data_IF_610719573107
#
_entry.id   IF_610719573107
#
_cell.length_a   1.000
_cell.length_b   1.000
_cell.length_c   1.000
_cell.angle_alpha   90.00
_cell.angle_beta   90.00
_cell.angle_gamma   90.00
#
_symmetry.space_group_name_H-M   'P 1'
#
loop_
_entity.id
_entity.type
_entity.pdbx_description
1 polymer ?
#
# COMPACT_ATOMS: atom_id res chain seq x y z
N UNK A 1 12.34 2.05 -23.47
CA UNK A 1 12.07 1.94 -22.82
C UNK A 1 11.60 2.88 -21.83
N UNK A 2 10.51 2.07 -21.06
CA UNK A 2 9.36 2.79 -20.40
C UNK A 2 9.94 2.57 -18.54
N UNK A 3 10.61 3.23 -17.50
CA UNK A 3 10.62 3.15 -16.49
C UNK A 3 9.51 3.17 -15.45
N UNK A 4 9.26 1.72 -14.64
CA UNK A 4 7.79 1.87 -13.88
C UNK A 4 8.26 1.88 -12.71
N UNK A 5 7.96 3.08 -11.58
CA UNK A 5 7.89 2.56 -10.06
C UNK A 5 6.57 2.43 -9.42
N UNK A 6 6.53 1.26 -8.34
CA UNK A 6 5.36 1.49 -7.45
C UNK A 6 6.19 0.58 -6.11
N UNK A 7 4.98 0.79 -5.46
CA UNK A 7 5.22 0.30 -4.14
C UNK A 7 5.03 -1.07 -3.92
N UNK A 8 5.60 -2.16 -3.35
CA UNK A 8 5.26 -3.20 -2.78
C UNK A 8 3.29 -3.29 -2.82
N UNK A 9 2.50 -4.36 -3.54
CA UNK A 9 1.10 -4.07 -3.60
C UNK A 9 0.58 -5.77 -3.87
N UNK A 10 -0.29 -5.93 -3.18
CA UNK A 10 -0.50 -7.12 -3.66
C UNK A 10 -0.91 -8.33 -4.89
N UNK A 11 -1.50 -6.71 -5.83
CA UNK A 11 -1.73 -7.29 -7.05
C UNK A 11 -1.13 -6.92 -7.84
N UNK A 12 0.49 -6.52 -7.70
CA UNK A 12 1.51 -5.73 -8.60
C UNK A 12 1.85 -7.44 -10.07
N UNK A 13 1.85 -8.70 -9.29
CA UNK A 13 2.02 -9.42 -10.67
C UNK A 13 0.73 -9.44 -11.37
N UNK A 14 -0.43 -9.54 -10.97
CA UNK A 14 -1.53 -9.64 -12.01
C UNK A 14 -1.33 -8.01 -12.87
N UNK A 15 -1.18 -6.87 -12.23
CA UNK A 15 -1.29 -5.86 -12.96
C UNK A 15 -0.19 -5.80 -14.29
N UNK A 16 1.74 -6.38 -13.71
CA UNK A 16 2.54 -6.61 -14.41
C UNK A 16 1.98 -7.80 -15.65
N UNK A 17 0.98 -8.50 -15.67
CA UNK A 17 0.75 -9.83 -16.40
C UNK A 17 -0.06 -8.67 -17.35
N UNK A 18 -1.34 -8.04 -16.92
CA UNK A 18 -2.23 -7.16 -17.58
C UNK A 18 -1.52 -6.04 -18.50
N UNK A 19 -0.27 -5.68 -18.00
CA UNK A 19 0.26 -4.57 -18.70
C UNK A 19 1.32 -5.21 -19.84
N UNK A 20 1.96 -6.61 -19.60
CA UNK A 20 2.75 -6.89 -20.81
C UNK A 20 1.95 -7.63 -21.85
N UNK A 21 0.29 -7.92 -21.68
CA UNK A 21 -0.38 -8.31 -22.57
C UNK A 21 -0.68 -6.99 -23.22
N UNK A 22 -0.70 -5.74 -23.36
CA UNK A 22 -1.02 -4.77 -23.83
C UNK A 22 0.86 -4.75 -24.55
N UNK A 23 1.36 -5.57 -24.42
CA UNK A 23 2.75 -4.77 -25.14
C UNK A 23 3.25 -5.37 -26.38
N UNK A 24 2.72 -6.95 -26.35
CA UNK A 24 2.62 -7.91 -27.56
C UNK A 24 2.29 -7.22 -28.94
N UNK A 25 1.75 -6.16 -29.37
CA UNK A 25 1.52 -5.24 -29.82
C UNK A 25 2.82 -4.40 -30.42
N UNK A 26 3.58 -4.07 -29.50
CA UNK A 26 4.72 -3.45 -29.91
C UNK A 26 6.37 -4.26 -29.19
N UNK A 27 7.03 -4.76 -30.10
CA UNK A 27 8.24 -5.46 -29.48
C UNK A 27 9.48 -4.49 -29.66
N UNK A 28 9.57 -3.38 -29.46
CA UNK A 28 10.65 -2.42 -29.15
C UNK A 28 10.04 -1.66 -28.30
N UNK A 29 8.95 -2.22 -27.14
CA UNK A 29 8.48 -1.80 -26.34
C UNK A 29 9.32 -2.56 -24.94
N UNK A 30 10.49 -1.55 -24.09
CA UNK A 30 10.99 -2.58 -22.88
C UNK A 30 10.06 -1.83 -21.34
N UNK A 31 9.64 -2.15 -20.58
CA UNK A 31 9.05 -1.58 -19.35
C UNK A 31 10.34 -2.49 -18.60
N UNK A 32 10.62 -1.53 -18.05
CA UNK A 32 11.56 -1.39 -16.78
C UNK A 32 10.95 -1.10 -15.63
N UNK A 33 10.35 -2.13 -14.69
CA UNK A 33 9.69 -2.46 -13.79
C UNK A 33 10.37 -2.95 -12.10
N UNK A 34 9.49 -1.87 -11.41
CA UNK A 34 10.22 -1.60 -10.41
C UNK A 34 9.71 -1.24 -9.27
N UNK A 35 9.95 -1.99 -8.40
CA UNK A 35 9.13 -2.25 -6.85
C UNK A 35 10.12 -1.20 -5.67
N UNK A 36 9.63 -0.75 -5.25
CA UNK A 36 10.39 0.49 -4.41
C UNK A 36 9.27 1.21 -3.42
N UNK A 37 9.36 1.01 -2.33
CA UNK A 37 8.63 1.61 -1.13
C UNK A 37 8.86 2.80 -0.85
N UNK A 38 10.67 4.03 -1.83
CA UNK A 38 11.16 4.75 -1.57
C UNK A 38 10.17 5.88 -2.39
N UNK A 39 10.13 7.17 -1.88
CA UNK A 39 9.66 8.47 -2.30
C UNK A 39 11.17 8.96 -3.86
N UNK A 40 11.17 8.00 -4.18
CA UNK A 40 11.98 8.39 -5.14
C UNK A 40 11.69 9.95 -5.74
N UNK A 41 12.63 10.51 -5.98
CA UNK A 41 12.75 11.33 -6.81
C UNK A 41 12.85 11.24 -8.08
N UNK A 42 11.58 11.50 -9.12
CA UNK A 42 11.24 10.91 -10.53
C UNK A 42 12.09 11.65 -11.34
N UNK A 43 12.78 12.51 -11.35
CA UNK A 43 13.51 13.54 -11.94
C UNK A 43 14.92 12.76 -11.65
N UNK A 44 15.31 12.65 -10.59
CA UNK A 44 16.49 12.10 -10.35
C UNK A 44 17.07 10.57 -10.36
N UNK A 45 16.04 9.65 -10.53
CA UNK A 45 15.68 8.68 -10.90
C UNK A 45 15.37 8.20 -12.10
N UNK A 46 15.55 9.21 -13.23
CA UNK A 46 14.36 8.87 -14.65
C UNK A 46 13.15 8.35 -14.50
N UNK A 47 12.33 8.71 -13.74
CA UNK A 47 11.19 7.77 -13.70
C UNK A 47 10.46 8.28 -14.31
N UNK A 48 9.55 7.47 -15.46
CA UNK A 48 8.90 8.04 -16.38
C UNK A 48 7.58 7.30 -15.73
N UNK A 49 7.28 6.80 -15.15
CA UNK A 49 5.45 6.41 -14.31
C UNK A 49 5.71 6.06 -13.40
N UNK A 50 5.00 6.68 -12.01
CA UNK A 50 5.03 5.96 -10.65
C UNK A 50 3.41 5.43 -10.66
N UNK A 51 3.81 5.02 -9.27
CA UNK A 51 2.97 4.68 -8.46
C UNK A 51 3.03 5.10 -7.02
N UNK A 52 2.07 5.74 -6.20
CA UNK A 52 2.39 5.99 -4.95
C UNK A 52 0.89 6.26 -3.86
N UNK A 53 0.58 5.76 -3.08
CA UNK A 53 -0.25 5.56 -1.73
C UNK A 53 0.07 6.61 -1.03
N UNK A 54 -0.55 7.69 -1.08
CA UNK A 54 -0.64 9.30 0.43
C UNK A 54 -1.51 10.22 -0.38
N UNK A 55 -0.65 11.58 -0.21
CA UNK A 55 -1.13 12.43 -0.22
C UNK A 55 -1.18 12.97 -1.66
N UNK A 56 -2.07 13.69 -2.44
CA UNK A 56 -1.67 13.98 -3.42
C UNK A 56 -0.59 14.55 -4.00
N UNK A 57 -0.36 13.97 -4.91
CA UNK A 57 1.43 14.58 -5.30
C UNK A 57 1.66 15.84 -5.59
N UNK A 58 2.35 16.43 -5.30
CA UNK A 58 2.93 17.98 -5.42
C UNK A 58 3.53 18.26 -6.61
N UNK A 59 3.80 19.35 -6.78
CA UNK A 59 4.29 20.19 -8.17
C UNK A 59 4.71 19.12 -9.10
N UNK A 60 4.85 19.81 -10.51
CA UNK A 60 5.62 19.60 -11.81
C UNK A 60 5.23 17.80 -12.16
N UNK A 61 4.28 16.90 -11.77
CA UNK A 61 3.58 15.66 -12.11
C UNK A 61 2.15 16.17 -12.34
N UNK A 62 1.95 15.23 -13.37
CA UNK A 62 0.37 15.10 -13.97
C UNK A 62 -0.12 13.36 -13.37
N UNK A 63 -1.09 13.67 -12.46
CA UNK A 63 -1.31 12.60 -11.43
C UNK A 63 -2.77 12.42 -12.07
N UNK A 64 -3.30 11.00 -11.91
CA UNK A 64 -4.68 10.82 -11.95
C UNK A 64 -4.72 9.87 -10.58
N UNK A 65 -5.50 10.44 -9.63
CA UNK A 65 -6.52 9.36 -8.37
C UNK A 65 -6.90 7.85 -9.48
N UNK A 66 -6.43 6.94 -8.31
CA UNK A 66 -6.76 5.48 -9.04
C UNK A 66 -7.97 5.13 -7.60
N UNK A 67 -7.72 5.06 -6.64
CA UNK A 67 -8.90 4.70 -5.85
C UNK A 67 -8.83 5.62 -4.26
N UNK A 68 -9.51 5.03 -3.21
CA UNK A 68 -9.20 5.44 -1.78
C UNK A 68 -8.74 3.91 -1.39
N UNK A 69 -7.69 4.26 -0.52
CA UNK A 69 -6.65 3.41 0.53
C UNK A 69 -7.07 3.54 1.64
N UNK A 70 -7.47 2.45 2.13
CA UNK A 70 -7.71 2.65 3.91
C UNK A 70 -7.04 1.43 4.65
N UNK A 71 -6.57 1.76 5.65
CA UNK A 71 -5.67 0.53 6.50
C UNK A 71 -6.75 0.32 7.56
N UNK A 72 -6.76 -0.77 8.36
CA UNK A 72 -7.59 -1.43 9.59
C UNK A 72 -6.87 -2.15 10.09
N UNK A 73 -7.25 -2.25 11.46
CA UNK A 73 -7.01 -2.79 12.64
C UNK A 73 -7.39 -4.17 12.93
N UNK A 74 -6.34 -5.47 12.84
CA UNK A 74 -6.83 -6.80 12.84
C UNK A 74 -6.31 -7.54 13.21
N UNK A 75 -6.99 -8.32 13.79
CA UNK A 75 -6.05 -9.38 14.36
C UNK A 75 -7.48 -11.42 14.53
N UNK A 76 -6.69 -11.87 14.62
CA UNK A 76 -7.07 -13.28 14.74
C UNK A 76 -7.56 -13.60 15.60
N UNK A 77 -9.20 -14.38 15.49
CA UNK A 77 -9.53 -14.87 17.07
C UNK A 77 -9.20 -15.41 18.07
N UNK A 78 -7.96 -16.47 17.70
CA UNK A 78 -6.96 -17.11 18.38
C UNK A 78 -6.51 -15.78 19.41
N UNK A 79 -5.94 -15.17 18.85
CA UNK A 79 -5.23 -13.96 19.86
C UNK A 79 -6.17 -13.39 20.74
N UNK A 80 -7.50 -12.71 20.10
CA UNK A 80 -8.71 -12.71 21.25
C UNK A 80 -9.20 -13.04 22.34
N UNK A 81 -8.93 -14.60 22.31
CA UNK A 81 -8.95 -15.84 22.66
C UNK A 81 -8.63 -15.57 23.65
N UNK A 82 -6.85 -15.41 23.95
CA UNK A 82 -5.91 -15.78 25.04
C UNK A 82 -5.83 -13.92 25.43
N UNK A 83 -5.44 -13.02 24.75
CA UNK A 83 -5.85 -11.17 25.72
C UNK A 83 -7.16 -10.82 25.75
N UNK A 84 -8.07 -11.57 25.49
CA UNK A 84 -9.51 -10.78 25.32
C UNK A 84 -9.97 -9.97 24.48
N UNK A 85 -10.42 -9.31 24.01
CA UNK A 85 -10.43 -7.94 22.99
C UNK A 85 -10.30 -6.77 23.79
N UNK A 86 -9.51 -6.22 23.17
CA UNK A 86 -9.48 -4.68 23.76
C UNK A 86 -10.51 -3.57 23.47
N UNK A 87 -10.56 -2.75 24.94
CA UNK A 87 -11.99 -2.08 25.01
C UNK A 87 -11.54 -0.66 24.35
N UNK A 88 -10.21 -0.56 24.47
CA UNK A 88 -9.75 0.67 23.70
C UNK A 88 -8.38 0.53 22.94
N UNK A 89 -8.11 1.61 21.78
CA UNK A 89 -6.95 1.67 21.30
C UNK A 89 -5.48 1.53 22.53
N UNK A 90 -5.97 2.31 23.02
CA UNK A 90 -5.28 2.58 24.35
C UNK A 90 -4.24 1.34 24.68
N UNK A 91 -5.34 0.40 25.18
CA UNK A 91 -5.49 -0.89 26.25
C UNK A 91 -4.59 -2.01 24.66
N UNK A 92 -4.75 -1.51 23.55
CA UNK A 92 -4.32 -2.42 22.79
C UNK A 92 -3.16 -2.20 22.73
N UNK A 93 -2.76 -1.23 22.50
CA UNK A 93 -1.31 -0.66 22.15
C UNK A 93 -0.25 -0.83 23.78
N UNK A 94 -1.12 -0.82 24.95
CA UNK A 94 -0.43 -0.52 25.96
C UNK A 94 0.13 -2.64 25.90
N UNK A 95 -0.86 -3.54 26.43
CA UNK A 95 -1.18 -5.04 26.16
C UNK A 95 -1.19 -6.00 25.45
N UNK A 96 -1.35 -5.27 24.17
CA UNK A 96 -1.29 -6.52 23.40
C UNK A 96 -0.20 -6.22 22.52
N UNK A 97 0.38 -7.31 22.02
CA UNK A 97 1.60 -7.41 20.76
C UNK A 97 1.21 -7.02 19.66
N UNK A 98 1.94 -6.47 18.94
CA UNK A 98 1.52 -5.57 17.87
C UNK A 98 3.01 -5.33 16.39
N UNK A 99 2.73 -5.62 15.37
CA UNK A 99 3.44 -5.11 14.34
C UNK A 99 4.01 -3.53 14.23
N UNK A 100 4.77 -3.54 13.40
CA UNK A 100 5.62 -2.49 13.35
C UNK A 100 6.22 -2.30 11.96
N UNK A 101 5.47 -1.70 10.92
CA UNK A 101 6.19 -1.29 9.85
C UNK A 101 7.17 -0.49 9.43
N UNK A 102 8.24 -0.74 8.84
CA UNK A 102 9.18 0.05 8.91
C UNK A 102 9.53 1.00 7.50
N UNK A 103 10.13 2.28 8.02
CA UNK A 103 10.32 2.91 6.13
C UNK A 103 12.06 2.13 6.25
N UNK A 104 12.32 1.55 4.76
CA UNK A 104 13.50 0.96 5.14
C UNK A 104 14.52 2.29 4.59
N UNK A 105 14.38 3.14 4.49
CA UNK A 105 15.13 4.46 4.19
C UNK A 105 15.50 5.19 5.58
N UNK A 106 14.82 5.01 5.97
CA UNK A 106 14.76 5.88 7.06
C UNK A 106 15.11 4.99 8.49
N UNK A 107 14.94 3.50 8.32
CA UNK A 107 14.84 2.41 9.47
C UNK A 107 14.32 3.00 10.60
N UNK A 108 12.77 3.75 10.51
CA UNK A 108 12.04 4.21 11.36
C UNK A 108 10.66 3.96 10.94
N UNK A 109 9.84 3.29 11.98
CA UNK A 109 8.47 2.84 12.03
C UNK A 109 7.00 4.11 11.34
N UNK A 110 6.50 3.51 10.89
CA UNK A 110 5.69 4.48 9.78
C UNK A 110 5.03 5.42 10.65
N UNK A 111 4.68 4.52 11.87
CA UNK A 111 3.31 4.72 13.02
C UNK A 111 2.11 4.02 12.45
N UNK A 112 1.07 4.19 12.78
CA UNK A 112 -0.63 3.93 12.36
C UNK A 112 -1.07 4.89 12.04
N UNK A 113 -1.42 5.75 11.17
CA UNK A 113 -1.94 7.10 10.80
C UNK A 113 -3.30 7.01 10.98
N UNK A 114 -3.98 7.79 12.11
CA UNK A 114 -5.71 7.53 12.24
C UNK A 114 -6.39 8.95 11.65
N UNK A 115 -5.52 9.93 11.70
CA UNK A 115 -5.98 11.82 11.03
C UNK A 115 -4.95 11.94 10.93
N UNK A 116 -5.15 12.84 9.91
CA UNK A 116 -4.10 14.24 9.24
C UNK A 116 -2.78 14.15 10.30
N UNK A 117 -2.96 14.18 11.25
CA UNK A 117 -1.89 14.32 12.43
C UNK A 117 -1.54 13.61 13.46
N UNK A 118 -2.32 12.61 13.62
CA UNK A 118 -2.60 11.55 14.36
C UNK A 118 -1.68 10.30 14.09
N UNK A 119 -0.32 10.03 14.40
CA UNK A 119 0.38 8.72 14.52
C UNK A 119 0.77 8.12 15.51
N UNK A 120 0.24 6.93 15.82
CA UNK A 120 0.54 6.67 16.96
C UNK A 120 1.23 5.90 16.83
N UNK A 121 2.07 5.52 17.51
CA UNK A 121 3.62 4.67 17.67
C UNK A 121 3.08 2.97 18.83
N UNK A 122 2.83 2.13 18.12
CA UNK A 122 2.98 0.79 18.96
C UNK A 122 3.94 0.52 20.03
N UNK A 123 3.65 0.73 21.29
CA UNK A 123 4.85 0.53 21.95
C UNK A 123 4.99 -1.14 22.48
N UNK A 124 4.11 -2.20 22.06
CA UNK A 124 4.53 -3.41 22.53
C UNK A 124 5.13 -4.57 20.95
N UNK A 125 5.91 -3.44 20.35
CA UNK A 125 6.17 -4.18 19.00
C UNK A 125 6.68 -5.66 18.78
N UNK A 126 5.99 -6.60 18.58
CA UNK A 126 6.45 -7.93 18.41
C UNK A 126 7.07 -8.61 17.64
N UNK A 127 6.99 -7.89 16.01
CA UNK A 127 7.09 -7.92 14.65
C UNK A 127 7.63 -6.75 14.30
N UNK A 128 8.71 -6.05 13.59
CA UNK A 128 9.31 -5.41 12.89
C UNK A 128 9.26 -5.76 11.47
N UNK A 129 8.73 -5.65 10.31
CA UNK A 129 9.51 -5.73 8.89
C UNK A 129 9.03 -4.68 8.09
N UNK A 130 9.59 -4.88 6.50
CA UNK A 130 9.03 -3.62 5.40
C UNK A 130 7.85 -4.16 4.72
N UNK A 131 6.82 -4.97 5.15
CA UNK A 131 6.69 -5.96 4.38
C UNK A 131 4.91 -6.20 5.13
N UNK A 132 4.06 -5.41 4.22
CA UNK A 132 2.60 -5.54 5.19
C UNK A 132 2.37 -7.23 4.87
N UNK A 133 2.94 -8.13 3.87
CA UNK A 133 2.42 -9.46 3.51
C UNK A 133 2.93 -10.67 4.86
N UNK A 134 4.21 -9.96 5.73
CA UNK A 134 4.69 -10.29 6.50
C UNK A 134 3.90 -10.02 7.92
N UNK A 135 3.39 -8.77 7.97
CA UNK A 135 2.37 -8.44 9.15
C UNK A 135 1.30 -9.77 9.21
N UNK A 136 0.25 -9.41 7.91
CA UNK A 136 -0.81 -10.52 7.75
C UNK A 136 -0.20 -11.72 8.37
N UNK A 137 0.53 -12.35 7.70
CA UNK A 137 0.80 -14.06 7.82
C UNK A 137 0.99 -14.19 9.18
N UNK A 138 2.07 -13.22 10.41
CA UNK A 138 1.88 -12.88 11.67
C UNK A 138 0.00 -12.50 12.74
N UNK A 139 -0.46 -12.02 11.73
CA UNK A 139 -1.84 -11.62 12.60
C UNK A 139 -2.57 -13.09 11.95
N UNK A 140 -2.48 -13.35 11.03
CA UNK A 140 -3.25 -14.92 10.62
C UNK A 140 -2.73 -16.35 11.58
N UNK A 141 -1.28 -15.83 12.44
CA UNK A 141 -1.25 -17.12 13.19
C UNK A 141 -1.44 -16.88 14.43
N UNK A 142 -2.39 -15.70 14.75
CA UNK A 142 -2.66 -15.53 15.84
C UNK A 142 -1.85 -14.94 16.81
N UNK A 143 -0.34 -14.32 15.93
CA UNK A 143 0.76 -13.58 17.28
C UNK A 143 0.69 -12.14 17.71
N UNK A 144 0.02 -11.62 16.88
CA UNK A 144 -0.01 -9.97 16.81
C UNK A 144 -1.34 -9.77 16.13
N UNK A 145 -1.81 -8.11 16.77
CA UNK A 145 -2.43 -7.54 15.69
C UNK A 145 -1.63 -6.57 15.25
N UNK A 146 -2.21 -6.35 14.14
CA UNK A 146 -1.52 -5.60 12.72
C UNK A 146 -2.65 -4.07 12.31
N UNK A 147 -1.87 -3.82 11.70
CA UNK A 147 -2.46 -2.06 10.63
C UNK A 147 -2.39 -2.38 9.72
N UNK A 148 -2.92 -3.38 8.44
CA UNK A 148 -3.04 -3.46 7.35
C UNK A 148 -3.94 -2.56 6.15
N UNK A 149 -3.46 -2.59 5.13
CA UNK A 149 -3.99 -2.08 3.76
C UNK A 149 -5.64 -3.06 3.49
N UNK A 150 -6.92 -2.77 3.25
CA UNK A 150 -8.31 -3.30 3.19
C UNK A 150 -7.73 -4.39 1.87
N UNK A 151 -7.08 -4.36 1.08
CA UNK A 151 -6.38 -5.48 0.06
C UNK A 151 -6.24 -6.57 0.59
N UNK A 152 -5.36 -6.41 2.02
CA UNK A 152 -4.63 -8.10 2.16
C UNK A 152 -6.04 -8.14 3.23
N UNK A 153 -6.50 -7.82 3.93
CA UNK A 153 -7.46 -8.25 4.82
C UNK A 153 -9.02 -8.95 4.51
N UNK A 154 -9.27 -8.08 3.29
CA UNK A 154 -10.59 -8.33 2.86
C UNK A 154 -11.44 -9.24 3.07
N UNK A 155 -10.82 -10.68 2.17
CA UNK A 155 -10.71 -11.91 2.30
C UNK A 155 -11.26 -13.08 3.24
N UNK A 156 -10.06 -11.96 4.24
CA UNK A 156 -9.77 -12.79 5.73
C UNK A 156 -10.98 -12.04 6.64
N UNK A 157 -11.08 -11.39 6.75
CA UNK A 157 -12.34 -10.71 7.43
C UNK A 157 -13.85 -11.46 6.93
N UNK A 158 -13.86 -11.61 5.71
CA UNK A 158 -15.32 -12.77 5.18
C UNK A 158 -14.83 -13.97 5.25
N UNK A 159 -13.60 -14.70 5.75
CA UNK A 159 -13.93 -15.75 6.30
C UNK A 159 -13.82 -15.99 7.92
N UNK A 160 -13.82 -14.70 7.95
CA UNK A 160 -13.36 -14.96 10.02
C UNK A 160 -12.40 -15.21 10.01
N UNK A 161 -11.51 -15.41 9.58
CA UNK A 161 -10.15 -15.10 9.52
C UNK A 161 -9.19 -14.89 10.76
N UNK A 162 -9.83 -13.44 10.49
CA UNK A 162 -9.26 -11.96 10.90
C UNK A 162 -10.81 -11.09 11.38
N UNK A 163 -11.02 -10.36 12.45
CA UNK A 163 -12.08 -9.52 13.08
C UNK A 163 -11.19 -7.59 12.99
N UNK A 164 -11.85 -7.14 12.76
CA UNK A 164 -11.35 -5.90 12.52
C UNK A 164 -11.75 -6.14 14.05
N UNK A 165 -10.43 -4.50 14.48
CA UNK A 165 -10.95 -3.84 16.27
C UNK A 165 -11.11 -2.43 15.64
N UNK A 166 -11.46 -1.63 16.69
CA UNK A 166 -12.38 -0.16 16.44
C UNK A 166 -12.90 0.04 15.00
N UNK A 167 -13.49 -0.50 14.45
CA UNK A 167 -14.03 -0.31 13.32
C UNK A 167 -14.88 1.51 13.03
N UNK A 168 -15.82 1.64 14.36
CA UNK A 168 -16.12 2.66 14.94
C UNK A 168 -14.72 4.14 14.79
N UNK A 169 -13.56 3.86 15.00
CA UNK A 169 -12.33 5.21 15.34
C UNK A 169 -12.71 5.67 13.15
N UNK A 170 -12.59 6.63 13.21
CA UNK A 170 -12.51 7.31 11.76
C UNK A 170 -11.06 7.16 11.44
N UNK A 171 -11.20 6.82 10.25
CA UNK A 171 -9.98 6.78 9.81
C UNK A 171 -9.83 7.56 7.73
N UNK A 172 -8.44 8.21 7.93
CA UNK A 172 -8.46 9.68 6.97
C UNK A 172 -8.08 8.01 5.84
N UNK A 173 -8.80 8.06 4.54
CA UNK A 173 -8.45 7.50 3.25
C UNK A 173 -7.06 7.83 2.87
N UNK A 174 -6.12 6.73 2.50
CA UNK A 174 -5.11 7.29 1.67
C UNK A 174 -5.73 7.45 0.16
N UNK A 175 -4.98 7.71 -0.66
CA UNK A 175 -5.32 7.97 -1.81
C UNK A 175 -3.95 7.32 -2.95
N UNK A 176 -4.61 6.18 -3.65
CA UNK A 176 -3.81 5.42 -4.60
C UNK A 176 -3.53 6.67 -5.85
N UNK A 177 -2.27 7.20 -6.40
CA UNK A 177 -2.32 7.80 -7.45
C UNK A 177 -1.24 7.07 -8.51
N UNK A 178 -1.65 7.17 -9.72
CA UNK A 178 -0.52 7.09 -10.78
C UNK A 178 0.15 8.34 -11.46
N UNK A 179 1.09 8.32 -11.16
CA UNK A 179 1.59 9.49 -11.52
C UNK A 179 2.78 9.40 -13.02
N UNK A 180 3.19 10.33 -13.53
CA UNK A 180 4.30 10.81 -14.39
C UNK A 180 4.80 12.56 -14.09
N UNK A 181 5.84 12.53 -14.44
CA UNK A 181 7.14 13.77 -14.72
C UNK A 181 6.09 14.33 -15.36
N UNK A 182 5.72 16.14 -15.06
CA UNK A 182 5.35 17.07 -16.02
C UNK A 182 6.64 17.48 -17.03
N UNK A 183 6.96 17.01 -18.25
CA UNK A 183 7.72 17.51 -19.07
C UNK A 183 6.84 18.17 -20.46
N UNK A 184 7.38 18.86 -20.81
CA UNK A 184 7.12 19.83 -22.11
C UNK A 184 7.21 19.13 -22.87
N UNK A 185 7.74 18.09 -23.51
CA UNK A 185 7.72 16.39 -24.33
C UNK A 185 7.57 15.59 -23.96
N UNK A 186 6.39 14.49 -23.94
CA UNK A 186 6.80 13.26 -23.41
C UNK A 186 6.46 12.43 -24.65
N UNK A 187 7.29 11.30 -24.68
CA UNK A 187 7.31 10.28 -25.50
C UNK A 187 6.53 9.70 -25.60
N UNK A 188 5.07 9.43 -26.79
CA UNK A 188 4.01 8.52 -26.94
C UNK A 188 3.97 7.44 -26.31
N UNK A 189 5.18 6.11 -26.24
CA UNK A 189 5.20 4.80 -25.64
C UNK A 189 4.69 5.40 -24.04
N UNK A 190 5.48 6.59 -23.47
CA UNK A 190 4.98 6.61 -21.93
C UNK A 190 3.60 6.93 -21.77
N UNK A 191 3.15 7.93 -22.81
CA UNK A 191 1.72 8.44 -22.93
C UNK A 191 0.88 6.94 -22.82
N UNK A 192 1.27 6.30 -23.71
CA UNK A 192 0.44 5.03 -23.88
C UNK A 192 0.16 4.13 -23.18
N UNK A 193 1.67 3.60 -22.04
CA UNK A 193 1.16 2.84 -21.21
C UNK A 193 1.09 3.56 -19.79
N UNK A 194 1.08 4.37 -19.87
CA UNK A 194 0.68 5.72 -18.68
C UNK A 194 -1.27 5.77 -18.35
N UNK A 195 -1.58 5.74 -19.91
CA UNK A 195 -3.17 5.32 -19.91
C UNK A 195 -3.25 4.00 -19.56
N UNK A 196 -3.34 3.02 -20.07
CA UNK A 196 -3.29 1.80 -20.02
C UNK A 196 -2.70 0.68 -18.68
N UNK A 197 -2.13 1.85 -17.71
CA UNK A 197 -1.94 1.39 -16.21
C UNK A 197 -2.80 2.33 -15.71
N UNK A 198 -3.25 3.46 -16.81
CA UNK A 198 -4.80 3.89 -15.59
C UNK A 198 -6.14 2.81 -15.63
N UNK A 199 -6.06 2.60 -16.89
CA UNK A 199 -7.27 1.49 -17.19
C UNK A 199 -7.37 0.31 -15.93
N UNK A 200 -5.93 -0.06 -16.58
CA UNK A 200 -5.28 -1.84 -15.43
C UNK A 200 -5.58 -1.84 -14.16
N UNK A 201 -5.40 -0.55 -13.43
CA UNK A 201 -5.17 -0.23 -11.94
C UNK A 201 -6.71 0.15 -11.34
N UNK A 202 -7.29 0.35 -12.49
CA UNK A 202 -8.92 1.18 -12.04
C UNK A 202 -9.77 -0.31 -12.35
N UNK A 203 -9.59 -1.12 -13.04
CA UNK A 203 -10.33 -2.47 -13.08
C UNK A 203 -9.98 -2.89 -12.07
N UNK A 204 -8.37 -2.98 -11.40
CA UNK A 204 -7.95 -3.73 -10.28
C UNK A 204 -8.39 -3.22 -8.80
N UNK A 205 -8.46 -1.81 -8.81
CA UNK A 205 -8.87 -1.39 -7.45
C UNK A 205 -9.98 -0.16 -7.71
N UNK A 206 -10.82 -0.18 -8.31
CA UNK A 206 -12.08 0.92 -8.90
C UNK A 206 -13.17 -0.07 -8.89
N UNK A 207 -13.43 -0.92 -8.10
CA UNK A 207 -14.82 -1.70 -7.59
C UNK A 207 -15.65 -1.15 -6.47
#
# INVERSE_FOLDING_TARGET
MVRITLPKLTHNAAILSKLLTRCEGYPELVIDWRVDTARLDSVKHQIDIGIRIGPQPEDLVIARRICDYTDRIVSAPALLARYGVPKSLEELLDRFPVSSLINVRTNRSWGWPFRESLHVFPKRTRLVTDDNENELAAALAGYLCTYIPDELYHAHLASGALVELFPEIPRTPWQMYLYRPQRTVTSPRVLAVFDWMTEILRAEYGG
#
